data_IF_125075509747
#
_entry.id   IF_125075509747
#
_cell.length_a   1.000
_cell.length_b   1.000
_cell.length_c   1.000
_cell.angle_alpha   90.00
_cell.angle_beta   90.00
_cell.angle_gamma   90.00
#
_symmetry.space_group_name_H-M   'P 1'
#
loop_
_entity.id
_entity.type
_entity.pdbx_description
1 polymer ?
#
# COMPACT_ATOMS: atom_id res chain seq x y z
N UNK A 1 0.86 -1.59 15.96
CA UNK A 1 1.20 -3.00 16.26
C UNK A 1 2.22 -3.02 16.87
N UNK A 2 3.60 -2.62 17.09
CA UNK A 2 4.93 -2.88 17.72
C UNK A 2 4.81 -2.68 18.86
N UNK A 3 4.15 -1.35 19.42
CA UNK A 3 3.89 -1.22 21.14
C UNK A 3 3.04 -2.20 21.74
N UNK A 4 1.93 -2.71 20.80
CA UNK A 4 1.08 -4.07 21.36
C UNK A 4 1.87 -5.16 21.41
N UNK A 5 2.41 -5.42 20.66
CA UNK A 5 3.59 -6.45 20.34
C UNK A 5 4.52 -6.58 21.19
N UNK A 6 4.98 -6.04 22.04
CA UNK A 6 5.98 -5.67 23.04
C UNK A 6 5.29 -5.96 24.31
N UNK A 7 4.21 -5.09 24.26
CA UNK A 7 3.37 -5.21 25.62
C UNK A 7 2.78 -6.91 25.70
N UNK A 8 2.25 -7.52 24.87
CA UNK A 8 2.07 -9.01 24.69
C UNK A 8 3.28 -9.92 24.48
N UNK A 9 4.98 -9.62 24.33
CA UNK A 9 5.55 -10.75 24.66
C UNK A 9 5.91 -10.93 25.23
N UNK A 10 5.83 -10.63 27.19
CA UNK A 10 6.00 -11.36 28.15
C UNK A 10 4.55 -12.72 28.24
N UNK A 11 3.91 -12.58 27.75
CA UNK A 11 2.58 -13.25 27.85
C UNK A 11 2.80 -14.14 26.48
N UNK A 12 3.49 -14.01 25.18
CA UNK A 12 3.72 -14.92 24.22
C UNK A 12 5.02 -16.21 24.81
N UNK A 13 6.00 -15.58 25.74
CA UNK A 13 6.86 -16.57 26.02
C UNK A 13 6.92 -17.05 27.92
N UNK A 14 5.38 -16.74 27.95
CA UNK A 14 5.17 -17.87 29.21
C UNK A 14 4.33 -18.46 29.10
N UNK A 15 3.33 -18.16 28.10
CA UNK A 15 2.07 -18.70 27.25
C UNK A 15 2.67 -19.37 25.90
N UNK A 16 3.59 -20.25 25.20
CA UNK A 16 3.89 -20.43 23.80
C UNK A 16 2.47 -21.46 23.56
N UNK A 17 1.91 -22.11 23.87
CA UNK A 17 0.93 -22.87 23.07
C UNK A 17 -0.27 -22.45 23.43
N UNK A 18 -0.70 -21.15 24.54
CA UNK A 18 -1.71 -20.53 24.19
C UNK A 18 -2.68 -19.54 22.62
N UNK A 19 -3.76 -19.65 22.25
CA UNK A 19 -4.46 -18.89 21.47
C UNK A 19 -3.39 -17.04 21.53
N UNK A 20 -4.33 -16.44 20.78
CA UNK A 20 -4.35 -15.32 20.78
C UNK A 20 -5.29 -14.77 21.77
N UNK A 21 -6.58 -15.21 21.96
CA UNK A 21 -7.72 -14.82 22.40
C UNK A 21 -6.92 -15.01 23.86
N UNK A 22 -6.32 -15.85 24.07
CA UNK A 22 -6.64 -16.57 25.27
C UNK A 22 -4.94 -15.48 26.20
N UNK A 23 -3.79 -15.07 25.31
CA UNK A 23 -3.47 -14.06 25.66
C UNK A 23 -3.44 -12.59 26.05
N UNK A 24 -4.32 -12.17 25.28
CA UNK A 24 -4.87 -10.81 24.83
C UNK A 24 -5.64 -10.97 26.67
N UNK A 25 -6.53 -12.27 26.85
CA UNK A 25 -7.29 -12.32 27.53
C UNK A 25 -6.52 -11.89 29.07
N UNK A 26 -5.39 -13.04 29.18
CA UNK A 26 -4.48 -12.69 30.61
C UNK A 26 -3.71 -11.61 30.70
N UNK A 27 -3.46 -10.75 29.61
CA UNK A 27 -3.09 -9.27 29.02
C UNK A 27 -4.34 -8.21 30.03
N UNK A 28 -5.22 -8.18 29.42
CA UNK A 28 -6.55 -7.68 30.02
C UNK A 28 -6.69 -7.42 31.95
N UNK A 29 -6.90 -9.18 32.22
CA UNK A 29 -6.95 -9.07 33.78
C UNK A 29 -5.43 -8.68 34.16
N UNK A 30 -4.62 -8.82 33.74
CA UNK A 30 -3.37 -7.91 34.61
C UNK A 30 -3.44 -6.72 33.89
N UNK A 31 -4.07 -5.92 33.62
CA UNK A 31 -4.62 -4.20 33.29
C UNK A 31 -2.93 -4.11 32.16
N UNK A 32 -2.86 -4.57 31.34
CA UNK A 32 -2.14 -4.32 30.93
C UNK A 32 -3.12 -3.68 29.39
N UNK A 33 -2.54 -2.28 28.96
CA UNK A 33 -3.23 -1.26 28.24
C UNK A 33 -3.17 -2.02 26.28
N UNK A 34 -4.02 -2.25 26.42
CA UNK A 34 -4.20 -2.45 25.06
C UNK A 34 -4.43 -2.00 23.78
N UNK A 35 -4.53 -0.78 24.03
CA UNK A 35 -5.16 0.16 23.45
C UNK A 35 -2.99 0.87 22.56
N UNK A 36 -3.08 1.67 21.45
CA UNK A 36 -1.74 2.27 21.08
C UNK A 36 -1.98 3.02 20.07
N UNK A 37 -1.38 4.62 19.74
CA UNK A 37 -1.62 5.29 19.14
C UNK A 37 -0.39 5.12 17.52
N UNK A 38 -0.67 5.13 16.96
CA UNK A 38 1.09 4.95 15.75
C UNK A 38 0.95 6.12 14.98
N UNK A 39 2.15 6.77 15.04
CA UNK A 39 2.35 7.54 13.80
C UNK A 39 3.71 7.50 12.86
N UNK A 40 3.50 8.83 12.06
CA UNK A 40 4.19 8.45 10.74
C UNK A 40 4.22 9.45 10.52
N UNK A 41 5.51 9.94 9.91
CA UNK A 41 5.70 11.40 9.16
C UNK A 41 7.22 10.92 8.07
N UNK A 42 6.65 11.72 6.75
CA UNK A 42 7.80 10.98 5.85
C UNK A 42 9.07 11.97 6.34
N UNK A 43 10.38 11.63 6.26
CA UNK A 43 11.66 12.10 6.66
C UNK A 43 11.69 12.58 5.10
N UNK A 44 12.45 13.74 5.45
CA UNK A 44 13.06 14.42 4.69
C UNK A 44 12.03 15.67 3.51
N UNK A 45 11.49 15.32 3.68
CA UNK A 45 10.50 16.14 2.95
C UNK A 45 10.37 17.82 3.44
N UNK A 46 10.61 18.62 2.36
CA UNK A 46 10.51 20.14 2.64
C UNK A 46 9.15 20.84 2.20
N UNK A 47 8.11 20.25 1.40
CA UNK A 47 7.31 20.86 0.53
C UNK A 47 7.35 21.14 -0.32
N UNK A 48 6.40 21.70 -1.47
CA UNK A 48 6.43 21.99 -2.46
C UNK A 48 6.73 23.51 -2.67
N UNK A 49 8.12 23.50 -3.14
CA UNK A 49 9.21 24.19 -3.39
C UNK A 49 10.11 24.11 -2.86
N UNK A 50 10.68 23.55 -1.71
CA UNK A 50 11.67 23.13 -0.98
C UNK A 50 12.92 22.38 -2.06
N UNK A 51 13.74 21.76 -1.32
CA UNK A 51 14.87 20.98 -2.06
C UNK A 51 14.27 19.31 -2.49
N UNK A 52 13.33 19.02 -1.32
CA UNK A 52 13.19 17.55 -1.65
C UNK A 52 11.66 17.67 -1.96
N UNK A 53 10.60 17.97 -2.65
CA UNK A 53 9.03 18.07 -2.85
C UNK A 53 8.35 16.65 -2.44
N UNK A 54 9.21 15.29 -2.53
CA UNK A 54 8.74 13.99 -2.79
C UNK A 54 9.83 12.83 -2.10
N UNK A 55 9.43 11.82 -1.82
CA UNK A 55 9.80 10.83 -1.43
C UNK A 55 10.15 10.44 -2.33
N UNK A 56 9.61 9.63 -3.45
CA UNK A 56 10.39 8.92 -4.48
C UNK A 56 9.13 9.14 -5.43
N UNK A 57 9.26 8.46 -6.30
CA UNK A 57 8.57 8.91 -7.57
C UNK A 57 8.44 7.31 -8.50
N UNK A 58 6.78 7.17 -9.16
CA UNK A 58 6.52 6.06 -9.96
C UNK A 58 6.78 6.22 -11.01
N UNK A 59 7.37 5.40 -11.64
CA UNK A 59 7.73 5.56 -13.29
C UNK A 59 6.97 4.79 -13.93
N UNK A 60 6.73 4.70 -15.34
CA UNK A 60 6.00 3.71 -16.43
C UNK A 60 6.00 4.16 -17.97
N UNK A 61 5.83 3.61 -18.74
CA UNK A 61 5.49 3.62 -19.97
C UNK A 61 4.12 2.52 -20.55
N UNK A 62 3.44 3.14 -21.37
CA UNK A 62 2.39 2.84 -21.56
C UNK A 62 2.59 3.33 -23.51
N UNK A 63 2.14 2.00 -24.17
CA UNK A 63 1.96 2.18 -26.11
C UNK A 63 0.17 1.83 -26.51
N UNK A 64 -0.34 2.44 -26.91
CA UNK A 64 -1.65 2.02 -27.80
C UNK A 64 -1.56 2.30 -29.03
N UNK A 65 -2.01 1.20 -29.90
CA UNK A 65 -1.88 1.11 -31.28
C UNK A 65 -3.91 1.44 -31.76
N UNK A 66 -4.07 2.43 -32.19
CA UNK A 66 -5.87 3.08 -32.59
C UNK A 66 -5.55 2.59 -34.29
N UNK A 67 -7.11 2.55 -34.77
CA UNK A 67 -7.10 2.27 -36.19
C UNK A 67 -8.31 3.21 -35.97
N UNK A 68 -8.02 4.24 -37.12
CA UNK A 68 -9.20 5.51 -36.99
C UNK A 68 -9.64 5.37 -38.79
N UNK A 69 -11.22 5.69 -38.40
CA UNK A 69 -11.84 5.84 -40.11
C UNK A 69 -11.55 7.08 -40.55
N UNK A 70 -10.95 7.11 -41.40
CA UNK A 70 -10.50 8.71 -42.41
C UNK A 70 -11.94 9.27 -43.03
N UNK A 71 -12.65 9.01 -42.74
CA UNK A 71 -14.00 8.84 -43.59
C UNK A 71 -14.58 9.86 -42.22
N UNK A 72 -15.21 8.94 -41.20
CA UNK A 72 -16.24 9.19 -40.64
C UNK A 72 -15.26 9.88 -39.20
N UNK A 73 -14.37 9.69 -39.31
CA UNK A 73 -13.33 10.45 -37.80
C UNK A 73 -13.60 9.40 -36.46
N UNK A 74 -14.54 8.16 -36.84
CA UNK A 74 -14.51 7.10 -35.58
C UNK A 74 -12.89 7.17 -35.29
N UNK A 75 -12.82 6.11 -34.11
CA UNK A 75 -11.62 5.11 -33.76
C UNK A 75 -12.02 4.40 -32.80
N UNK A 76 -11.09 3.37 -32.96
CA UNK A 76 -10.95 2.03 -32.01
C UNK A 76 -9.82 1.71 -31.44
N UNK A 77 -9.70 1.45 -30.06
CA UNK A 77 -8.19 1.22 -29.76
C UNK A 77 -8.21 -0.51 -29.79
N UNK A 78 -7.02 -0.93 -30.61
CA UNK A 78 -6.71 -2.05 -30.87
C UNK A 78 -5.71 -3.36 -29.93
N UNK A 79 -5.31 -2.26 -29.11
CA UNK A 79 -4.23 -2.69 -28.23
C UNK A 79 -3.66 -1.56 -27.09
N UNK A 80 -3.90 -1.96 -25.85
CA UNK A 80 -2.44 -0.94 -24.77
C UNK A 80 -1.67 -2.04 -24.35
N UNK A 81 -0.24 -1.80 -24.47
CA UNK A 81 0.78 -2.09 -23.39
C UNK A 81 1.34 -1.62 -22.14
N UNK A 82 1.22 -1.53 -21.05
CA UNK A 82 1.92 -0.93 -20.11
C UNK A 82 2.87 -1.72 -19.32
N UNK A 83 3.22 -0.98 -18.92
CA UNK A 83 4.45 -1.46 -18.05
C UNK A 83 4.83 -0.30 -16.90
N UNK A 84 4.34 -0.51 -15.29
CA UNK A 84 4.67 0.52 -14.29
C UNK A 84 5.52 0.07 -13.60
N UNK A 85 6.57 0.62 -12.83
CA UNK A 85 7.12 0.25 -11.82
C UNK A 85 6.52 0.89 -10.42
N UNK A 86 6.07 -0.06 -9.90
CA UNK A 86 5.22 -0.38 -7.94
C UNK A 86 5.96 -0.63 -7.51
N UNK A 87 7.30 -0.94 -7.47
CA UNK A 87 8.03 -0.98 -6.44
C UNK A 87 8.58 -2.85 -6.12
N UNK A 88 7.65 -3.16 -4.71
CA UNK A 88 7.06 -4.60 -4.13
C UNK A 88 6.00 -4.02 -3.81
N UNK A 89 4.66 -4.58 -4.21
CA UNK A 89 3.27 -4.56 -4.61
C UNK A 89 2.97 -5.26 -3.23
N UNK A 90 2.55 -4.54 -2.53
CA UNK A 90 1.41 -5.38 -1.30
C UNK A 90 0.58 -5.85 -1.82
N UNK A 91 0.08 -5.96 -2.27
CA UNK A 91 -1.12 -6.82 -2.97
C UNK A 91 -1.47 -6.19 -4.82
N UNK A 92 -0.65 -7.56 -5.53
CA UNK A 92 -0.30 -6.89 -7.20
C UNK A 92 -2.11 -6.86 -7.70
N UNK A 93 -2.41 -7.90 -7.61
CA UNK A 93 -4.46 -7.27 -7.98
C UNK A 93 -5.02 -6.05 -7.76
N UNK A 94 -4.72 -5.40 -6.51
CA UNK A 94 -5.50 -4.15 -6.50
C UNK A 94 -4.23 -2.92 -7.01
N UNK A 95 -3.15 -3.08 -7.21
CA UNK A 95 -2.04 -2.38 -8.00
C UNK A 95 -2.50 -2.81 -9.57
N UNK A 96 -2.42 -3.68 -10.01
CA UNK A 96 -3.21 -3.98 -11.39
C UNK A 96 -4.16 -3.11 -12.06
N UNK A 97 -5.17 -3.33 -10.74
CA UNK A 97 -6.89 -2.89 -10.87
C UNK A 97 -6.12 -1.05 -11.18
N UNK A 98 -5.31 -0.24 -9.99
CA UNK A 98 -5.12 0.72 -10.01
C UNK A 98 -4.63 1.39 -11.51
N UNK A 99 -3.68 0.67 -12.10
CA UNK A 99 -3.27 0.82 -13.08
C UNK A 99 -4.43 0.78 -14.35
N UNK A 100 -5.01 -0.29 -14.55
CA UNK A 100 -6.06 -0.29 -15.46
C UNK A 100 -7.20 0.43 -14.97
N UNK A 101 -7.55 1.20 -13.80
CA UNK A 101 -8.59 2.43 -14.17
C UNK A 101 -7.91 3.61 -13.85
N UNK A 102 -6.65 3.92 -13.38
CA UNK A 102 -6.05 4.94 -13.76
C UNK A 102 -5.83 5.23 -15.37
N UNK A 103 -5.82 3.97 -16.65
CA UNK A 103 -5.27 4.10 -17.79
C UNK A 103 -6.85 5.00 -18.49
N UNK A 104 -7.64 4.42 -18.06
CA UNK A 104 -9.22 4.58 -18.62
C UNK A 104 -9.67 5.78 -18.22
N UNK A 105 -9.13 6.28 -17.33
CA UNK A 105 -10.22 7.86 -16.65
C UNK A 105 -9.54 9.13 -17.36
#
# INVERSE_FOLDING_TARGET
CRQISERLQPYREKFPDRSWKELVNAAYLDRVDLSAHGFYVTPDITGFGGSRPFNYFCFGAAASEVELDTLTGDWQLLRTDIVMDVGNPINPAIDIGQVEGGFVR
#
